data_IF_818533439850
#
_entry.id   IF_818533439850
#
_cell.length_a   1.000
_cell.length_b   1.000
_cell.length_c   1.000
_cell.angle_alpha   90.00
_cell.angle_beta   90.00
_cell.angle_gamma   90.00
#
_symmetry.space_group_name_H-M   'P 1'
#
loop_
_entity.id
_entity.type
_entity.pdbx_description
1 polymer ?
#
# COMPACT_ATOMS: atom_id res chain seq x y z
N UNK A 1 3.26 -21.04 -3.02
CA UNK A 1 3.41 -20.20 -4.04
C UNK A 1 2.06 -19.58 -4.26
N UNK A 2 1.03 -20.12 -4.56
CA UNK A 2 -0.39 -19.99 -4.30
C UNK A 2 -0.91 -19.04 -3.53
N UNK A 3 0.02 -19.12 -2.39
CA UNK A 3 -0.46 -17.70 -0.99
C UNK A 3 -0.09 -16.93 -1.68
N UNK A 4 0.78 -16.50 -2.44
CA UNK A 4 1.72 -15.37 -3.21
C UNK A 4 1.01 -14.17 -3.78
N UNK A 5 0.07 -15.36 -4.84
CA UNK A 5 -0.94 -14.63 -5.56
C UNK A 5 -1.87 -13.94 -5.04
N UNK A 6 -2.32 -14.28 -3.65
CA UNK A 6 -3.49 -13.86 -2.92
C UNK A 6 -3.13 -12.42 -2.70
N UNK A 7 -1.56 -12.03 -2.70
CA UNK A 7 -1.17 -10.64 -1.91
C UNK A 7 -1.27 -9.07 -3.23
N UNK A 8 -1.93 -8.40 -2.41
CA UNK A 8 -2.76 -7.27 -2.83
C UNK A 8 -4.07 -7.16 -3.94
N UNK A 9 -4.57 -8.49 -3.84
CA UNK A 9 -6.02 -8.45 -4.79
C UNK A 9 -6.99 -8.12 -3.28
N UNK A 10 -7.92 -7.54 -4.11
CA UNK A 10 -8.90 -7.14 -3.25
C UNK A 10 -10.03 -8.63 -2.81
N UNK A 11 -11.01 -8.54 -2.19
CA UNK A 11 -11.61 -9.83 -1.16
C UNK A 11 -12.45 -10.49 -2.24
N UNK A 12 -12.79 -9.74 -3.69
CA UNK A 12 -13.75 -10.63 -3.96
C UNK A 12 -12.47 -11.37 -5.77
N UNK A 13 -11.37 -10.96 -6.13
CA UNK A 13 -10.47 -11.82 -6.83
C UNK A 13 -9.72 -12.81 -5.74
N UNK A 14 -9.79 -12.42 -4.28
CA UNK A 14 -9.02 -13.41 -3.37
C UNK A 14 -9.78 -14.23 -3.18
N UNK A 15 -11.03 -14.38 -3.22
CA UNK A 15 -12.20 -15.30 -2.97
C UNK A 15 -11.98 -16.29 -4.48
N UNK A 16 -12.35 -15.42 -5.36
CA UNK A 16 -12.55 -16.25 -6.89
C UNK A 16 -11.34 -16.94 -7.24
N UNK A 17 -9.97 -16.39 -6.78
CA UNK A 17 -8.57 -17.50 -7.04
C UNK A 17 -9.08 -18.59 -6.27
N UNK A 18 -9.46 -18.53 -4.75
CA UNK A 18 -9.35 -19.35 -3.59
C UNK A 18 -10.46 -20.59 -4.63
N UNK A 19 -11.59 -20.08 -5.07
CA UNK A 19 -13.00 -21.18 -5.53
C UNK A 19 -12.35 -21.77 -6.53
N UNK A 20 -11.45 -21.11 -7.53
CA UNK A 20 -10.61 -22.04 -8.62
C UNK A 20 -10.11 -22.86 -7.89
N UNK A 21 -8.83 -22.80 -6.83
CA UNK A 21 -8.08 -23.86 -6.21
C UNK A 21 -8.86 -25.12 -5.39
N UNK A 22 -9.61 -24.43 -4.45
CA UNK A 22 -9.91 -25.27 -3.28
C UNK A 22 -11.45 -25.85 -3.44
N UNK A 23 -12.38 -25.46 -4.74
CA UNK A 23 -14.04 -25.76 -4.98
C UNK A 23 -14.79 -24.65 -4.72
N UNK A 24 -14.76 -23.46 -3.33
CA UNK A 24 -15.66 -22.63 -2.94
C UNK A 24 -15.16 -21.17 -2.99
N UNK A 25 -15.81 -19.77 -3.51
CA UNK A 25 -15.26 -18.59 -2.94
C UNK A 25 -15.56 -18.52 -1.80
N UNK A 26 -16.30 -19.51 -0.55
CA UNK A 26 -16.41 -19.42 0.60
C UNK A 26 -15.76 -19.75 1.26
N UNK A 27 -14.82 -20.75 1.13
CA UNK A 27 -13.52 -21.10 1.74
C UNK A 27 -12.11 -20.24 1.90
N UNK A 28 -12.71 -18.70 1.04
CA UNK A 28 -11.32 -17.42 1.28
C UNK A 28 -11.71 -17.00 2.97
N UNK A 29 -12.59 -16.87 3.13
CA UNK A 29 -13.07 -16.18 4.91
C UNK A 29 -12.36 -17.07 6.05
N UNK A 30 -12.72 -18.41 6.07
CA UNK A 30 -11.48 -18.67 7.08
C UNK A 30 -10.66 -19.07 7.13
N UNK A 31 -9.54 -18.92 5.91
CA UNK A 31 -8.36 -18.93 5.55
C UNK A 31 -8.02 -17.29 5.89
N UNK A 32 -8.59 -16.51 5.05
CA UNK A 32 -8.07 -15.03 5.69
C UNK A 32 -8.13 -15.11 7.24
N UNK A 33 -9.21 -15.26 7.85
CA UNK A 33 -9.71 -14.93 9.09
C UNK A 33 -8.19 -15.73 9.99
N UNK A 34 -7.96 -16.87 9.38
CA UNK A 34 -6.66 -17.59 10.09
C UNK A 34 -5.26 -17.11 9.83
N UNK A 35 -5.33 -16.72 8.66
CA UNK A 35 -3.82 -15.60 8.00
C UNK A 35 -3.72 -14.36 8.96
N UNK A 36 -5.06 -13.95 9.29
CA UNK A 36 -5.15 -12.48 10.00
C UNK A 36 -4.67 -12.97 11.62
N UNK A 37 -5.23 -14.11 12.39
CA UNK A 37 -5.08 -14.42 13.39
C UNK A 37 -3.69 -14.64 14.04
N UNK A 38 -3.09 -15.78 12.75
CA UNK A 38 -1.28 -16.16 12.70
C UNK A 38 -0.38 -14.81 12.82
N UNK A 39 -0.86 -13.57 11.68
CA UNK A 39 0.17 -12.78 11.65
C UNK A 39 0.21 -11.48 13.11
N UNK A 40 -1.22 -11.66 13.32
CA UNK A 40 -1.55 -11.04 14.56
C UNK A 40 -0.85 -11.57 16.15
N UNK A 41 -0.89 -12.70 16.17
CA UNK A 41 0.11 -13.92 17.05
C UNK A 41 1.55 -13.38 17.45
N UNK A 42 2.16 -13.53 15.66
CA UNK A 42 3.28 -13.09 15.38
C UNK A 42 3.91 -11.88 15.86
N UNK A 43 3.17 -10.62 15.30
CA UNK A 43 3.62 -9.15 15.33
C UNK A 43 3.53 -9.24 17.27
N UNK A 44 2.61 -9.66 18.05
CA UNK A 44 2.27 -9.78 19.41
C UNK A 44 3.96 -10.28 19.97
N UNK A 45 4.28 -11.03 19.20
CA UNK A 45 5.26 -11.71 20.02
C UNK A 45 6.76 -10.96 19.51
N UNK A 46 7.01 -10.15 18.31
CA UNK A 46 8.31 -10.10 17.33
C UNK A 46 7.90 -8.70 17.49
N UNK A 47 6.75 -7.54 17.39
CA UNK A 47 6.66 -6.30 16.90
C UNK A 47 6.46 -6.37 15.48
N UNK A 48 6.55 -4.77 14.85
CA UNK A 48 6.28 -5.15 13.77
C UNK A 48 7.68 -4.35 13.19
N UNK A 49 8.32 -4.87 12.20
CA UNK A 49 9.65 -4.41 12.00
C UNK A 49 9.17 -3.31 10.69
N UNK A 50 9.84 -2.04 10.81
CA UNK A 50 9.39 -0.86 9.58
C UNK A 50 10.70 -1.58 8.49
N UNK A 51 9.87 -1.33 7.51
CA UNK A 51 10.44 -0.58 6.41
C UNK A 51 12.04 -0.35 6.38
N UNK A 52 12.93 -0.84 5.47
CA UNK A 52 14.13 0.38 5.39
C UNK A 52 14.09 1.86 4.79
N UNK A 53 14.11 3.07 5.28
CA UNK A 53 14.10 4.52 4.88
C UNK A 53 12.77 4.68 5.11
N UNK A 54 11.96 4.16 6.41
CA UNK A 54 10.83 5.12 6.25
C UNK A 54 11.00 6.17 7.55
N UNK A 55 11.75 6.17 8.24
CA UNK A 55 11.70 7.21 8.95
C UNK A 55 12.54 8.18 8.38
N UNK A 56 13.12 8.31 8.04
CA UNK A 56 14.36 9.10 7.07
C UNK A 56 13.31 9.98 6.12
N UNK A 57 12.48 8.93 4.97
CA UNK A 57 11.52 9.85 4.25
C UNK A 57 10.66 10.47 4.66
N UNK A 58 9.99 9.91 5.54
CA UNK A 58 8.96 10.59 6.72
C UNK A 58 9.53 12.48 7.50
N UNK A 59 10.53 12.26 7.70
CA UNK A 59 11.60 12.87 8.55
C UNK A 59 11.93 14.30 7.04
N UNK A 60 12.19 14.06 5.74
CA UNK A 60 12.55 14.78 5.21
C UNK A 60 11.03 15.32 4.34
N UNK A 61 9.93 14.32 4.29
CA UNK A 61 8.64 14.82 3.74
C UNK A 61 8.00 16.28 4.91
N UNK A 62 7.95 16.14 6.57
CA UNK A 62 7.68 17.22 7.11
C UNK A 62 8.93 18.26 7.02
N UNK A 63 10.43 18.24 6.63
CA UNK A 63 10.79 19.45 6.46
C UNK A 63 10.36 20.36 5.93
N UNK A 64 10.34 19.08 4.61
CA UNK A 64 10.00 20.20 3.26
C UNK A 64 8.55 20.67 3.19
N UNK A 65 7.57 20.14 4.38
CA UNK A 65 6.08 20.18 4.09
C UNK A 65 5.48 19.81 3.62
N UNK A 66 5.96 18.55 2.96
CA UNK A 66 5.48 17.82 1.78
C UNK A 66 4.24 16.95 2.40
N UNK A 67 2.92 16.86 1.93
CA UNK A 67 1.54 16.95 2.46
C UNK A 67 1.76 14.71 2.16
N UNK A 68 1.38 14.06 3.20
CA UNK A 68 0.99 12.33 2.84
C UNK A 68 0.25 11.80 3.99
N UNK A 69 -0.37 11.06 3.09
CA UNK A 69 -1.58 9.93 3.20
C UNK A 69 -1.18 8.40 3.32
N UNK A 70 -1.51 7.55 4.34
CA UNK A 70 -1.50 5.93 4.44
C UNK A 70 -3.25 5.77 3.31
N UNK A 71 -2.74 5.03 2.19
CA UNK A 71 -3.95 4.95 1.18
C UNK A 71 -3.49 3.29 1.68
N UNK A 72 -4.36 2.40 2.02
CA UNK A 72 -4.12 1.08 2.62
C UNK A 72 -5.68 -0.02 2.30
N UNK A 73 -5.71 -1.03 1.77
CA UNK A 73 -6.39 -2.25 2.23
C UNK A 73 -6.97 -2.37 3.17
N UNK A 74 -6.41 -2.25 4.46
CA UNK A 74 -6.65 -2.66 5.88
C UNK A 74 -7.53 -1.11 6.32
N UNK A 75 -8.22 -2.04 7.34
CA UNK A 75 -8.79 -1.05 8.37
C UNK A 75 -8.24 -0.13 9.23
N UNK A 76 -8.73 0.39 9.22
CA UNK A 76 -8.10 1.81 10.87
C UNK A 76 -7.45 1.44 11.59
N UNK A 77 -8.35 0.16 12.37
CA UNK A 77 -7.92 -0.28 13.51
C UNK A 77 -6.13 -1.18 12.98
N UNK A 78 -6.37 -1.70 12.11
CA UNK A 78 -4.93 -2.42 11.67
C UNK A 78 -4.15 -1.48 11.47
N UNK A 79 -4.30 -0.28 10.87
CA UNK A 79 -3.11 0.74 11.00
C UNK A 79 -2.97 1.30 12.10
N UNK A 80 -3.62 1.60 13.07
CA UNK A 80 -3.08 1.92 14.82
C UNK A 80 -2.26 1.03 15.12
N UNK A 81 -3.00 -0.14 14.66
CA UNK A 81 -2.15 -1.31 15.63
C UNK A 81 -0.68 -1.63 15.62
N UNK A 82 -0.29 -0.94 14.12
CA UNK A 82 1.28 -1.21 13.26
C UNK A 82 1.46 0.25 13.66
N UNK A 83 0.93 0.94 13.58
CA UNK A 83 1.89 2.39 13.29
C UNK A 83 2.04 3.31 14.26
N UNK A 84 1.00 3.34 15.61
CA UNK A 84 1.16 3.68 16.89
C UNK A 84 2.48 3.08 17.82
N UNK A 85 2.42 1.83 17.26
CA UNK A 85 3.99 1.42 18.79
C UNK A 85 5.21 1.79 17.84
N UNK A 86 5.00 2.23 16.51
CA UNK A 86 6.26 2.70 15.91
C UNK A 86 6.41 3.79 15.70
N UNK A 87 5.63 5.04 16.52
CA UNK A 87 5.15 6.19 16.78
C UNK A 87 5.19 6.78 15.66
N UNK A 88 4.52 6.03 14.18
CA UNK A 88 4.60 6.71 12.58
C UNK A 88 3.19 7.30 12.60
N UNK A 89 2.26 6.92 13.78
CA UNK A 89 1.01 7.15 13.20
C UNK A 89 0.47 8.61 12.94
N UNK A 90 1.37 9.37 13.98
CA UNK A 90 0.88 11.43 13.81
C UNK A 90 1.86 11.86 12.93
N UNK A 91 2.82 11.09 11.78
CA UNK A 91 3.83 11.32 11.67
C UNK A 91 2.86 11.38 9.76
N UNK A 92 1.76 10.89 9.49
CA UNK A 92 1.00 11.24 8.31
C UNK A 92 -0.56 12.04 8.82
N UNK A 93 -0.62 12.78 7.74
CA UNK A 93 -1.56 14.37 7.83
C UNK A 93 -3.18 13.53 7.54
N UNK A 94 -3.22 12.00 6.58
CA UNK A 94 -4.25 11.73 6.40
C UNK A 94 -3.75 10.00 6.46
N UNK A 95 -5.11 9.43 6.79
CA UNK A 95 -5.21 7.64 6.70
C UNK A 95 -6.73 7.44 6.13
N UNK A 96 -5.97 7.48 4.61
CA UNK A 96 -7.61 6.73 3.99
C UNK A 96 -7.36 4.99 3.89
N UNK A 97 -8.39 4.31 3.93
CA UNK A 97 -8.77 2.89 4.24
C UNK A 97 -9.72 2.56 2.82
N UNK A 98 -9.62 1.54 2.33
CA UNK A 98 -10.98 0.90 1.84
C UNK A 98 -12.07 1.12 1.61
N UNK A 99 -12.25 0.99 3.02
CA UNK A 99 -13.67 1.48 3.79
C UNK A 99 -13.99 2.92 3.28
N UNK A 100 -13.30 4.27 3.05
CA UNK A 100 -13.87 5.21 2.88
C UNK A 100 -13.98 5.60 1.22
N UNK A 101 -13.98 4.47 0.45
CA UNK A 101 -14.13 4.53 -0.90
C UNK A 101 -15.22 3.60 -1.42
N UNK A 102 -16.08 3.56 -2.86
CA UNK A 102 -16.90 2.52 -3.30
C UNK A 102 -16.06 1.15 -3.97
N UNK A 103 -14.57 1.25 -4.50
CA UNK A 103 -14.21 0.37 -5.28
C UNK A 103 -12.44 0.35 -4.27
N UNK A 104 -12.03 -0.91 -3.55
CA UNK A 104 -10.17 -0.82 -3.01
C UNK A 104 -9.40 -1.24 -4.84
N UNK A 105 -8.54 -1.04 -4.20
CA UNK A 105 -7.34 -1.93 -5.52
C UNK A 105 -7.79 -2.72 -6.24
N UNK A 106 -7.63 -3.29 -7.27
CA UNK A 106 -6.81 -2.17 -8.02
C UNK A 106 -7.65 -1.14 -8.65
N UNK A 107 -8.77 -0.85 -8.45
CA UNK A 107 -9.49 0.49 -8.79
C UNK A 107 -9.02 1.99 -8.46
N UNK A 108 -8.99 3.54 -8.53
CA UNK A 108 -8.06 4.16 -8.50
C UNK A 108 -8.64 4.91 -7.34
N UNK A 109 -9.97 4.72 -6.83
CA UNK A 109 -10.97 5.08 -5.96
C UNK A 109 -10.04 5.80 -4.84
N UNK A 110 -9.06 5.01 -3.93
CA UNK A 110 -8.16 5.26 -2.92
C UNK A 110 -7.28 5.82 -2.87
N UNK A 111 -6.57 6.29 -4.19
CA UNK A 111 -5.49 7.48 -4.64
C UNK A 111 -6.18 8.76 -4.98
N UNK A 112 -7.40 8.34 -5.40
CA UNK A 112 -7.99 9.72 -6.38
C UNK A 112 -8.45 10.08 -4.55
N UNK A 113 -8.81 9.34 -3.67
CA UNK A 113 -9.77 9.93 -2.26
C UNK A 113 -8.30 10.52 -1.55
N UNK A 114 -7.07 9.65 -1.64
CA UNK A 114 -6.07 10.60 -0.51
C UNK A 114 -5.44 11.58 -1.74
N UNK A 115 -5.26 11.72 -2.42
CA UNK A 115 -4.78 13.28 -3.17
C UNK A 115 -6.79 14.36 -2.66
N UNK A 116 -7.25 13.91 -2.70
CA UNK A 116 -8.18 14.91 -2.48
C UNK A 116 -8.07 15.39 -0.65
N UNK A 117 -8.13 14.18 -0.09
CA UNK A 117 -7.93 15.18 1.56
C UNK A 117 -6.59 15.63 1.49
N UNK A 118 -5.50 15.45 0.91
CA UNK A 118 -4.25 16.00 0.82
C UNK A 118 -4.68 17.80 0.03
N UNK A 119 -5.69 17.56 -0.33
CA UNK A 119 -5.88 19.24 -1.38
C UNK A 119 -5.04 18.82 -2.49
N UNK A 120 -4.58 17.90 -3.21
CA UNK A 120 -3.68 18.06 -4.35
C UNK A 120 -4.63 17.30 -5.74
N UNK A 121 -4.04 17.73 -6.85
CA UNK A 121 -4.57 16.86 -8.01
C UNK A 121 -3.50 15.29 -7.73
N UNK A 122 -4.19 14.61 -8.32
CA UNK A 122 -3.51 12.97 -8.32
C UNK A 122 -1.96 13.43 -9.39
N UNK A 123 -2.10 14.01 -10.75
CA UNK A 123 -1.23 14.22 -10.87
C UNK A 123 0.28 15.42 -10.47
N UNK A 124 0.18 15.53 -9.62
CA UNK A 124 1.36 16.09 -8.31
C UNK A 124 1.11 15.32 -7.28
N UNK A 125 0.85 14.37 -7.09
CA UNK A 125 0.79 13.19 -6.17
C UNK A 125 2.12 11.82 -6.52
N UNK A 126 3.16 11.57 -5.92
CA UNK A 126 3.84 10.41 -5.59
C UNK A 126 3.09 9.12 -5.09
N UNK A 127 2.43 8.20 -5.70
CA UNK A 127 2.12 6.91 -4.97
C UNK A 127 2.94 5.90 -5.09
N UNK A 128 3.44 5.33 -3.03
CA UNK A 128 4.61 4.48 -3.44
C UNK A 128 3.97 3.07 -2.95
N UNK A 129 4.27 2.56 -3.61
CA UNK A 129 3.60 1.00 -3.59
C UNK A 129 4.63 0.08 -3.96
N UNK A 130 4.20 -0.84 -3.04
CA UNK A 130 5.11 -2.44 -3.30
C UNK A 130 4.06 -3.97 -3.96
N UNK A 131 2.62 -3.47 -4.47
CA UNK A 131 1.80 -4.84 -4.97
C UNK A 131 1.50 -4.35 -6.35
N UNK A 132 1.45 -4.85 -7.17
CA UNK A 132 1.00 -5.13 -8.61
C UNK A 132 -0.59 -4.23 -8.94
N UNK A 133 -1.43 -4.55 -7.60
CA UNK A 133 -2.66 -3.97 -7.38
C UNK A 133 -2.83 -2.43 -6.97
N UNK A 134 -1.58 -2.25 -6.24
CA UNK A 134 -1.22 -0.78 -6.00
C UNK A 134 -0.93 0.33 -6.70
N UNK A 135 0.35 -0.28 -7.70
CA UNK A 135 0.58 0.34 -9.00
C UNK A 135 -0.29 0.54 -9.95
N UNK A 136 -1.24 -0.33 -10.40
CA UNK A 136 -2.52 -0.25 -11.27
C UNK A 136 -3.00 0.59 -10.88
N UNK A 137 -3.62 0.77 -9.50
CA UNK A 137 -4.64 1.87 -8.88
C UNK A 137 -4.12 3.49 -8.80
N UNK A 138 -2.68 2.99 -8.64
CA UNK A 138 -1.65 4.42 -8.38
C UNK A 138 -1.87 4.92 -10.06
N UNK A 139 -1.56 4.43 -10.90
CA UNK A 139 -1.51 4.81 -12.20
C UNK A 139 -2.76 4.84 -12.73
N UNK A 140 -3.33 4.44 -12.90
CA UNK A 140 -5.28 4.88 -12.99
C UNK A 140 -5.65 5.79 -12.40
N UNK A 141 -5.30 6.49 -11.29
CA UNK A 141 -5.45 7.80 -10.21
C UNK A 141 -5.13 8.48 -11.44
N UNK A 142 -3.94 8.51 -11.84
CA UNK A 142 -2.84 9.35 -12.53
C UNK A 142 -1.93 10.17 -11.65
N UNK A 143 -1.83 9.08 -10.53
CA UNK A 143 -0.16 9.58 -9.86
C UNK A 143 0.94 8.89 -10.10
N UNK A 144 2.18 9.85 -10.05
CA UNK A 144 3.16 8.97 -10.32
C UNK A 144 3.22 7.47 -9.56
N UNK A 145 3.14 6.35 -10.11
CA UNK A 145 3.27 5.08 -9.76
C UNK A 145 4.78 4.73 -9.54
N UNK A 146 5.33 4.89 -8.04
CA UNK A 146 6.46 4.26 -7.58
C UNK A 146 6.14 3.45 -6.65
N UNK A 147 6.91 2.09 -7.43
CA UNK A 147 7.10 0.75 -7.19
C UNK A 147 8.46 0.64 -6.38
N UNK A 148 8.49 0.24 -4.80
CA UNK A 148 9.48 -0.26 -4.00
C UNK A 148 9.31 -1.52 -3.69
N UNK A 149 10.01 -2.36 -4.25
CA UNK A 149 9.86 -3.89 -4.29
C UNK A 149 10.16 -4.54 -2.64
N UNK A 150 8.89 -5.54 -2.32
CA UNK A 150 9.50 -6.26 -1.17
C UNK A 150 9.50 -7.40 -1.29
N UNK A 151 8.57 -8.49 -0.80
CA UNK A 151 9.31 -9.96 -1.50
C UNK A 151 9.14 -10.22 -2.76
N UNK A 152 8.83 -10.04 -3.73
CA UNK A 152 8.05 -10.85 -5.04
C UNK A 152 8.56 -9.59 -6.08
N UNK A 153 8.85 -9.99 -6.67
CA UNK A 153 9.58 -9.08 -8.04
C UNK A 153 8.16 -8.78 -8.88
N UNK A 154 8.55 -7.86 -9.69
CA UNK A 154 7.58 -7.52 -9.83
C UNK A 154 7.33 -7.87 -11.73
N UNK A 155 5.98 -8.43 -11.93
CA UNK A 155 5.37 -9.45 -13.23
C UNK A 155 5.19 -8.24 -14.48
N UNK A 156 5.74 -8.66 -15.70
CA UNK A 156 6.04 -7.68 -16.60
C UNK A 156 4.64 -6.61 -17.10
N UNK A 157 3.81 -7.08 -16.70
CA UNK A 157 2.61 -6.28 -16.73
C UNK A 157 2.67 -5.05 -15.70
N UNK A 158 2.60 -5.55 -14.86
CA UNK A 158 2.86 -4.48 -13.63
C UNK A 158 4.07 -3.52 -14.32
N UNK A 159 5.71 -4.06 -14.88
CA UNK A 159 6.50 -2.91 -14.25
C UNK A 159 5.61 -1.57 -16.20
N UNK A 160 5.25 -2.40 -16.97
CA UNK A 160 4.49 -1.13 -17.72
C UNK A 160 3.91 0.11 -17.31
N UNK A 161 3.13 -0.34 -16.50
CA UNK A 161 2.55 0.91 -15.39
C UNK A 161 3.60 1.50 -14.23
N UNK A 162 4.25 1.28 -13.98
CA UNK A 162 5.62 1.90 -13.08
C UNK A 162 6.04 2.85 -13.77
N UNK A 163 6.07 4.30 -13.14
CA UNK A 163 6.52 5.54 -13.66
C UNK A 163 8.01 5.14 -13.01
N UNK A 164 7.97 5.11 -11.68
CA UNK A 164 9.16 5.00 -11.04
C UNK A 164 9.78 3.83 -10.41
N UNK A 165 10.41 2.97 -10.77
CA UNK A 165 11.16 1.71 -9.63
C UNK A 165 12.30 2.10 -8.83
N UNK A 166 12.40 1.88 -7.35
CA UNK A 166 12.76 2.99 -6.92
C UNK A 166 13.82 0.91 -6.12
N UNK A 167 14.75 1.20 -5.31
CA UNK A 167 15.02 -0.23 -4.83
C UNK A 167 14.72 0.21 -3.06
N UNK A 168 14.89 1.24 -2.50
CA UNK A 168 14.61 1.78 -1.34
C UNK A 168 13.97 3.26 -1.26
N UNK A 169 13.20 3.27 0.01
CA UNK A 169 12.46 4.05 0.51
C UNK A 169 13.69 6.14 0.14
N UNK A 170 14.64 5.42 0.55
CA UNK A 170 15.75 6.22 0.25
C UNK A 170 16.25 6.72 -0.37
N UNK A 171 15.81 6.18 -2.18
CA UNK A 171 16.00 6.71 -3.21
C UNK A 171 14.86 7.67 -3.73
N UNK A 172 13.51 6.59 -3.21
CA UNK A 172 12.31 7.56 -3.14
C UNK A 172 12.75 9.11 -3.03
N UNK A 173 13.22 9.49 -1.67
CA UNK A 173 13.25 10.40 -1.89
C UNK A 173 14.25 11.50 -2.59
N UNK A 174 15.21 10.73 -3.56
CA UNK A 174 15.87 11.20 -4.39
C UNK A 174 15.10 11.66 -5.28
N UNK A 175 13.97 11.00 -5.78
CA UNK A 175 13.16 11.11 -7.20
C UNK A 175 12.51 12.51 -6.53
N UNK A 176 12.20 12.97 -5.19
CA UNK A 176 11.12 13.85 -4.62
C UNK A 176 11.80 15.48 -4.96
N UNK A 177 13.36 15.11 -4.48
CA UNK A 177 14.36 16.31 -4.90
C UNK A 177 13.91 16.19 -6.55
N UNK A 178 14.54 15.56 -7.22
CA UNK A 178 14.13 15.64 -9.16
C UNK A 178 12.81 16.31 -9.19
N UNK A 179 12.36 16.20 -8.37
CA UNK A 179 10.30 16.61 -9.09
C UNK A 179 10.61 18.37 -8.62
N UNK A 180 11.15 18.89 -7.52
CA UNK A 180 11.19 19.98 -7.05
C UNK A 180 12.16 20.80 -7.38
N UNK A 181 13.19 19.94 -8.56
CA UNK A 181 13.88 21.31 -9.04
C UNK A 181 13.66 21.85 -10.40
#
# INVERSE_FOLDING_TARGET
DQAIGLRGMNLGEAARMIGTYFGSPDDYQPIKNKRIELMDAYIAQHGVEPKAGIREILEYLKENHIPRAVCTASPIERVKRYLIPLGLFDDFDAICTAYDVAQGKPEPDIYLYGAKVLGKAPSGCIAIEDSAAGIQSAAAAGCMATLVPDQDLPDPQTLERVTVLADSLLDVIEVIKGCNS
#
